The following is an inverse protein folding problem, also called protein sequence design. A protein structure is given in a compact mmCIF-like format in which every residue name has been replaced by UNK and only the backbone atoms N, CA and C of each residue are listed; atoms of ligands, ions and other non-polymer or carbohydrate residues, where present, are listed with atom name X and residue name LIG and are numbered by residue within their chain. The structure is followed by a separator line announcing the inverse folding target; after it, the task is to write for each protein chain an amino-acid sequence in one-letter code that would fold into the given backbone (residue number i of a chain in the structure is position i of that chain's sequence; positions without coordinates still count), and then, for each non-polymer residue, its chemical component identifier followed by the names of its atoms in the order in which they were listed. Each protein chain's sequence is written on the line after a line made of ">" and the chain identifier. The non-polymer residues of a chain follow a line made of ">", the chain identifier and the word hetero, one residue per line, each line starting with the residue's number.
data_IF_114543549364
#
_entry.id   IF_114543549364
#
_cell.length_a   1.000
_cell.length_b   1.000
_cell.length_c   1.000
_cell.angle_alpha   90.00
_cell.angle_beta   90.00
_cell.angle_gamma   90.00
#
_symmetry.space_group_name_H-M   'P 1'
#
loop_
_entity.id
_entity.type
_entity.pdbx_description
1 polymer ?
#
# COMPACT_ATOMS: atom_id res chain seq x y z
N UNK A 1 28.16 11.25 -0.67
CA UNK A 1 27.13 10.38 0.17
C UNK A 1 25.55 10.76 -0.77
N UNK A 2 25.69 10.02 -2.48
CA UNK A 2 24.79 9.97 -3.20
C UNK A 2 24.42 8.38 -3.41
N UNK A 3 25.40 7.59 -3.02
CA UNK A 3 24.83 6.22 -3.69
C UNK A 3 23.89 5.65 -2.24
N UNK A 4 23.76 6.06 -1.27
CA UNK A 4 23.16 5.36 0.03
C UNK A 4 20.81 5.67 -0.54
N UNK A 5 21.10 7.05 -1.43
CA UNK A 5 19.51 6.89 -1.54
C UNK A 5 18.95 6.13 -2.63
N UNK A 6 19.81 5.80 -4.09
CA UNK A 6 19.63 4.92 -5.02
C UNK A 6 19.44 3.56 -4.13
N UNK A 7 19.98 3.04 -3.72
CA UNK A 7 19.83 1.49 -2.99
C UNK A 7 18.62 1.57 -2.05
N UNK A 8 17.98 2.74 -1.35
CA UNK A 8 17.06 3.01 -0.36
C UNK A 8 15.77 3.05 -1.71
N UNK A 9 16.06 3.36 -2.99
CA UNK A 9 15.03 3.32 -3.73
C UNK A 9 14.36 2.23 -4.13
N UNK A 10 15.75 1.65 -4.77
CA UNK A 10 15.47 0.24 -5.39
C UNK A 10 14.86 -0.87 -4.36
N UNK A 11 15.64 -0.85 -3.10
CA UNK A 11 14.50 -1.11 -1.66
C UNK A 11 13.37 -1.00 -1.42
N UNK A 12 12.84 0.26 -1.97
CA UNK A 12 11.46 0.35 -1.97
C UNK A 12 10.57 -0.25 -2.95
N UNK A 13 11.45 -0.38 -3.93
CA UNK A 13 10.73 -1.23 -5.33
C UNK A 13 10.96 -2.23 -4.57
N UNK A 14 11.70 -3.13 -3.90
CA UNK A 14 11.06 -4.46 -3.28
C UNK A 14 10.32 -4.95 -2.48
N UNK A 15 10.24 -4.17 -1.80
CA UNK A 15 9.02 -3.74 -0.41
C UNK A 15 8.06 -3.82 -1.65
N UNK A 16 7.56 -2.82 -2.37
CA UNK A 16 6.17 -2.83 -3.20
C UNK A 16 6.44 -3.71 -3.66
N UNK A 17 7.10 -4.92 -4.17
CA UNK A 17 6.88 -5.85 -4.82
C UNK A 17 6.64 -6.78 -4.05
N UNK A 18 7.01 -7.08 -2.70
CA UNK A 18 6.60 -8.09 -1.92
C UNK A 18 5.28 -7.52 -1.37
N UNK A 19 4.52 -6.31 -0.89
CA UNK A 19 3.52 -6.31 -0.25
C UNK A 19 2.38 -6.28 -1.27
N UNK A 20 2.41 -5.90 -2.82
CA UNK A 20 1.69 -5.89 -3.53
C UNK A 20 1.64 -7.78 -4.76
N UNK A 21 2.78 -8.58 -4.43
CA UNK A 21 2.96 -10.06 -5.38
C UNK A 21 2.42 -9.93 -6.77
N UNK A 22 2.13 -8.84 -7.35
CA UNK A 22 1.50 -8.81 -9.03
C UNK A 22 3.04 -7.93 -9.63
N UNK A 23 3.62 -7.42 -8.76
CA UNK A 23 5.23 -6.79 -9.30
C UNK A 23 5.54 -7.72 -9.78
N UNK A 24 6.00 -9.43 -8.82
CA UNK A 24 6.68 -10.12 -9.71
C UNK A 24 6.45 -11.00 -10.76
N UNK A 25 4.83 -10.75 -11.24
CA UNK A 25 4.52 -11.70 -12.56
C UNK A 25 5.05 -11.01 -13.49
N UNK A 26 4.72 -9.39 -13.82
CA UNK A 26 5.18 -9.08 -14.92
C UNK A 26 6.57 -8.49 -14.94
N UNK A 27 7.14 -8.16 -16.46
CA UNK A 27 8.66 -7.95 -16.53
C UNK A 27 9.08 -6.64 -15.80
N UNK A 28 9.12 -6.55 -14.67
CA UNK A 28 9.78 -5.50 -13.79
C UNK A 28 11.61 -5.76 -13.51
N UNK A 29 11.48 -7.40 -13.92
CA UNK A 29 12.91 -7.40 -13.63
C UNK A 29 14.09 -6.26 -14.04
N UNK A 30 13.62 -5.75 -15.01
CA UNK A 30 14.46 -4.48 -15.31
C UNK A 30 14.48 -3.20 -14.70
N UNK A 31 13.58 -2.68 -13.79
CA UNK A 31 13.11 -1.69 -13.18
C UNK A 31 14.37 -2.14 -12.24
N UNK A 32 14.59 -3.54 -11.44
CA UNK A 32 15.75 -3.81 -10.75
C UNK A 32 17.02 -3.34 -10.59
N UNK A 33 17.28 -2.97 -11.99
CA UNK A 33 18.86 -2.95 -12.46
C UNK A 33 18.94 -1.34 -13.09
N UNK A 34 17.63 -0.62 -12.91
CA UNK A 34 17.99 0.83 -13.18
C UNK A 34 18.31 1.56 -11.89
N UNK A 35 19.02 2.62 -12.14
CA UNK A 35 18.94 3.85 -10.80
C UNK A 35 18.10 4.61 -11.49
N UNK A 36 17.67 5.16 -9.98
CA UNK A 36 16.59 6.21 -10.08
C UNK A 36 17.13 7.35 -8.54
N UNK A 37 17.12 8.45 -9.35
CA UNK A 37 17.37 9.70 -8.53
C UNK A 37 16.86 9.83 -7.77
N UNK A 38 15.30 9.94 -7.51
CA UNK A 38 14.48 10.15 -7.09
C UNK A 38 12.70 9.06 -7.03
N UNK A 39 12.23 8.85 -6.17
CA UNK A 39 11.11 7.86 -6.05
C UNK A 39 10.21 8.01 -7.09
N UNK A 40 9.96 9.18 -7.22
CA UNK A 40 8.87 9.30 -8.24
C UNK A 40 9.33 9.02 -9.69
N UNK A 41 10.19 9.08 -10.12
CA UNK A 41 11.22 8.06 -11.00
C UNK A 41 10.38 6.52 -11.21
N UNK A 42 10.65 6.08 -10.08
CA UNK A 42 10.40 4.60 -10.00
C UNK A 42 9.14 4.18 -10.07
N UNK A 43 8.32 5.51 -9.64
CA UNK A 43 6.75 5.27 -9.28
C UNK A 43 6.39 5.60 -11.34
N UNK A 44 6.97 6.47 -11.67
CA UNK A 44 6.61 6.74 -13.53
C UNK A 44 7.16 5.68 -14.06
N UNK A 45 8.42 5.18 -14.09
CA UNK A 45 8.01 3.62 -14.43
C UNK A 45 7.43 2.96 -14.56
N UNK A 46 7.65 1.91 -13.16
CA UNK A 46 6.40 0.97 -13.21
C UNK A 46 5.07 1.43 -13.28
N UNK A 47 4.08 2.49 -13.54
CA UNK A 47 2.96 3.00 -13.85
C UNK A 47 2.92 2.81 -15.56
N UNK A 48 4.22 3.47 -15.91
CA UNK A 48 4.55 3.71 -17.61
C UNK A 48 4.29 2.25 -18.17
N UNK A 49 4.88 1.29 -17.34
CA UNK A 49 5.33 -0.30 -18.15
C UNK A 49 3.49 -1.03 -17.75
N UNK A 50 3.49 -0.70 -16.45
CA UNK A 50 2.35 -1.54 -15.85
C UNK A 50 1.15 -1.25 -16.68
N UNK A 51 1.09 0.52 -17.37
CA UNK A 51 -0.10 0.79 -17.84
C UNK A 51 0.02 0.32 -19.58
N UNK A 52 1.15 0.35 -20.19
CA UNK A 52 1.95 -0.42 -21.67
C UNK A 52 1.08 -1.48 -21.34
N UNK A 53 1.66 -2.60 -20.43
CA UNK A 53 0.95 -3.83 -20.55
C UNK A 53 -0.89 -3.67 -20.47
N UNK A 54 -1.31 -3.45 -19.43
CA UNK A 54 -2.42 -2.92 -19.28
C UNK A 54 -3.19 -2.63 -21.01
N UNK A 55 -2.81 -1.70 -21.64
CA UNK A 55 -3.30 -1.33 -22.98
C UNK A 55 -2.92 -2.77 -23.88
N UNK A 56 -2.12 -3.41 -23.77
CA UNK A 56 -2.03 -4.62 -25.00
C UNK A 56 -3.02 -5.56 -24.11
N UNK A 57 -3.66 -5.72 -23.15
CA UNK A 57 -4.95 -6.60 -22.82
C UNK A 57 -6.27 -5.85 -23.07
N UNK A 58 -6.44 -4.32 -23.40
CA UNK A 58 -7.48 -3.12 -23.71
C UNK A 58 -7.74 -2.77 -22.14
N UNK A 59 -8.26 -1.29 -21.90
CA UNK A 59 -8.61 -1.05 -21.28
C UNK A 59 -10.13 -1.50 -20.53
N UNK A 60 -10.11 -1.80 -19.03
CA UNK A 60 -11.13 -2.27 -18.51
C UNK A 60 -12.17 -1.57 -19.01
N UNK A 61 -13.38 -1.85 -19.35
CA UNK A 61 -14.96 -0.97 -20.07
C UNK A 61 -15.92 -1.66 -18.81
N UNK A 62 -17.12 -0.44 -18.80
CA UNK A 62 -17.75 -0.93 -18.01
C UNK A 62 -19.43 -0.45 -19.10
N UNK A 63 -20.77 -1.23 -18.78
CA UNK A 63 -21.98 -0.59 -19.36
C UNK A 63 -22.17 0.51 -18.67
N UNK A 64 -22.50 2.01 -19.59
CA UNK A 64 -22.68 2.80 -18.47
C UNK A 64 -24.78 3.26 -19.19
N UNK A 65 -25.58 3.07 -17.98
CA UNK A 65 -26.68 3.53 -18.92
C UNK A 65 -26.67 4.56 -19.24
N UNK A 66 -27.41 4.64 -20.86
CA UNK A 66 -27.28 6.13 -21.67
C UNK A 66 -29.10 6.65 -22.01
N UNK A 67 -29.05 7.45 -22.00
CA UNK A 67 -30.62 8.07 -22.29
C UNK A 67 -30.05 9.48 -23.42
N UNK A 68 -31.12 8.66 -25.33
CA UNK A 68 -30.49 10.09 -25.51
C UNK A 68 -31.74 9.63 -26.23
N UNK A 69 -32.02 11.34 -26.95
CA UNK A 69 -32.82 11.21 -28.06
C UNK A 69 -32.64 11.29 -29.80
N UNK A 70 -32.57 9.94 -30.37
CA UNK A 70 -32.32 9.67 -31.65
C UNK A 70 -33.28 9.58 -32.12
N UNK A 71 -32.95 9.68 -33.68
CA UNK A 71 -33.82 9.52 -35.01
C UNK A 71 -33.91 7.99 -35.04
N UNK A 72 -33.57 7.27 -34.88
CA UNK A 72 -33.16 5.63 -35.35
C UNK A 72 -33.77 4.91 -33.38
N UNK A 73 -34.58 3.99 -33.53
CA UNK A 73 -33.60 2.95 -32.49
C UNK A 73 -32.65 2.45 -31.88
N UNK A 74 -32.47 2.75 -30.58
CA UNK A 74 -31.24 2.20 -30.08
C UNK A 74 -31.66 2.01 -28.66
N UNK A 75 -31.34 0.45 -28.46
CA UNK A 75 -32.03 -0.03 -27.32
C UNK A 75 -33.39 -0.21 -27.14
N UNK A 76 -33.75 0.42 -25.21
CA UNK A 76 -35.27 0.50 -25.29
C UNK A 76 -35.75 1.82 -25.70
N UNK A 77 -36.75 1.82 -26.26
CA UNK A 77 -37.54 3.15 -26.40
C UNK A 77 -38.36 3.87 -24.74
N UNK A 78 -38.02 4.77 -24.37
CA UNK A 78 -39.32 5.90 -23.43
C UNK A 78 -39.66 5.86 -24.16
N UNK A 79 -40.97 5.30 -24.51
CA UNK A 79 -42.64 5.60 -24.87
C UNK A 79 -43.13 7.22 -24.13
N UNK A 80 -42.80 7.52 -22.93
CA UNK A 80 -43.28 8.14 -22.02
C UNK A 80 -42.48 10.14 -22.70
N UNK A 81 -41.25 9.83 -23.47
CA UNK A 81 -40.60 10.90 -23.24
C UNK A 81 -40.56 11.20 -25.31
N UNK A 82 -40.80 9.68 -25.58
CA UNK A 82 -41.00 10.07 -27.29
C UNK A 82 -42.35 10.55 -27.50
N UNK A 83 -43.28 10.32 -27.11
CA UNK A 83 -44.89 10.62 -27.10
C UNK A 83 -44.58 12.71 -26.58
N UNK A 84 -43.83 12.97 -25.75
CA UNK A 84 -43.59 14.09 -25.78
C UNK A 84 -42.99 14.98 -27.12
N UNK A 85 -41.85 14.15 -27.60
CA UNK A 85 -41.41 14.46 -28.75
C UNK A 85 -42.13 14.75 -29.92
N UNK A 86 -43.28 13.75 -30.04
CA UNK A 86 -44.21 13.98 -31.35
C UNK A 86 -45.02 14.79 -30.90
N UNK A 87 -45.84 14.95 -29.71
CA UNK A 87 -46.55 16.10 -29.57
C UNK A 87 -46.00 17.20 -29.94
N UNK A 88 -44.57 17.65 -29.67
CA UNK A 88 -43.83 18.88 -29.80
C UNK A 88 -43.38 18.79 -31.48
N UNK A 89 -44.31 18.00 -32.37
CA UNK A 89 -43.93 18.08 -33.90
C UNK A 89 -42.44 17.47 -34.25
N UNK A 90 -41.28 16.77 -33.03
CA UNK A 90 -40.43 16.28 -33.34
C UNK A 90 -40.11 15.05 -33.48
N UNK A 91 -39.59 14.65 -34.62
CA UNK A 91 -39.52 12.89 -35.36
C UNK A 91 -38.12 12.52 -34.78
N UNK A 92 -38.17 12.39 -33.51
CA UNK A 92 -37.20 11.88 -32.63
C UNK A 92 -38.07 11.38 -32.09
N UNK A 93 -36.68 9.86 -31.20
CA UNK A 93 -37.13 8.90 -29.96
C UNK A 93 -36.38 9.05 -29.05
N UNK A 94 -36.86 8.93 -27.41
CA UNK A 94 -36.38 8.84 -27.02
C UNK A 94 -35.64 7.33 -26.43
N UNK A 95 -34.59 6.93 -26.58
CA UNK A 95 -33.62 5.91 -26.26
C UNK A 95 -33.18 5.45 -25.27
N UNK A 96 -33.21 4.60 -24.69
CA UNK A 96 -32.49 4.06 -23.23
C UNK A 96 -31.50 2.99 -23.69
N UNK A 97 -30.40 2.90 -23.51
CA UNK A 97 -29.54 1.75 -23.68
C UNK A 97 -27.84 1.88 -22.85
N UNK A 98 -27.17 0.89 -22.87
CA UNK A 98 -26.32 1.08 -22.17
C UNK A 98 -25.41 0.91 -23.28
N UNK A 99 -24.15 2.08 -23.12
CA UNK A 99 -22.87 2.60 -23.91
C UNK A 99 -21.65 1.53 -23.09
N UNK A 100 -20.81 1.05 -23.94
CA UNK A 100 -19.71 0.58 -23.53
C UNK A 100 -18.38 1.28 -23.01
N UNK A 101 -18.16 1.96 -21.99
CA UNK A 101 -17.41 2.63 -21.59
C UNK A 101 -15.90 2.65 -21.12
N UNK A 102 -15.06 3.38 -21.48
CA UNK A 102 -13.40 3.08 -21.00
C UNK A 102 -13.51 4.07 -19.80
N UNK A 103 -14.48 5.00 -19.69
CA UNK A 103 -14.58 6.33 -18.56
C UNK A 103 -15.14 5.89 -17.28
N UNK A 104 -14.32 4.80 -16.78
CA UNK A 104 -14.72 4.19 -15.34
C UNK A 104 -13.81 4.75 -13.97
N UNK A 105 -13.88 4.41 -12.99
CA UNK A 105 -12.95 5.05 -11.98
C UNK A 105 -11.75 4.05 -12.24
N UNK A 106 -11.56 3.36 -12.15
CA UNK A 106 -10.17 3.06 -12.51
C UNK A 106 -9.05 3.43 -13.81
N UNK A 107 -9.82 4.08 -15.11
CA UNK A 107 -9.38 4.74 -15.49
C UNK A 107 -8.73 6.21 -15.58
N UNK A 108 -10.00 6.52 -15.16
CA UNK A 108 -10.00 7.56 -14.46
C UNK A 108 -8.85 8.08 -13.41
N UNK A 109 -8.41 7.24 -12.15
CA UNK A 109 -7.38 7.30 -11.47
C UNK A 109 -5.89 6.86 -12.42
N UNK A 110 -6.27 5.75 -13.24
CA UNK A 110 -4.74 6.15 -13.93
C UNK A 110 -4.67 7.48 -15.02
N UNK A 111 -5.31 8.05 -15.73
CA UNK A 111 -5.49 9.15 -15.90
C UNK A 111 -4.91 10.32 -15.45
N UNK A 112 -5.34 10.60 -13.70
CA UNK A 112 -4.98 11.45 -13.11
C UNK A 112 -4.41 11.37 -12.10
N UNK A 113 -3.34 10.18 -12.31
CA UNK A 113 -1.94 10.03 -11.60
C UNK A 113 -1.16 10.41 -12.70
N UNK A 114 -1.02 9.46 -13.67
CA UNK A 114 -0.12 10.27 -15.03
C UNK A 114 -0.19 11.34 -15.00
N UNK A 115 -1.44 12.06 -14.89
CA UNK A 115 -1.52 13.51 -15.29
C UNK A 115 -0.57 14.39 -14.32
N UNK A 116 -0.84 14.22 -12.75
CA UNK A 116 0.41 14.18 -11.80
C UNK A 116 1.52 14.22 -11.55
N UNK A 117 1.84 13.40 -12.15
CA UNK A 117 3.22 12.86 -12.57
C UNK A 117 3.68 13.90 -13.61
N UNK A 118 2.99 14.18 -14.92
CA UNK A 118 3.87 15.07 -15.91
C UNK A 118 3.79 16.28 -15.27
N UNK A 119 3.22 16.81 -14.30
CA UNK A 119 2.95 18.15 -13.93
C UNK A 119 4.05 18.54 -12.82
N UNK A 120 4.73 17.28 -12.09
CA UNK A 120 5.63 17.50 -11.08
C UNK A 120 7.08 17.61 -11.52
N UNK A 121 7.14 18.53 -10.90
CA UNK A 121 8.71 19.08 -11.34
C UNK A 121 10.08 17.86 -11.61
N UNK A 122 10.41 17.16 -10.48
CA UNK A 122 11.09 16.17 -10.21
C UNK A 122 11.18 15.09 -11.24
N UNK A 123 10.34 14.35 -11.72
CA UNK A 123 10.28 13.39 -12.72
C UNK A 123 11.04 13.88 -13.43
N UNK A 124 12.03 12.81 -13.84
CA UNK A 124 13.07 12.90 -14.60
C UNK A 124 12.70 12.96 -16.45
N UNK A 125 12.80 13.89 -17.62
CA UNK A 125 12.43 14.14 -18.88
C UNK A 125 12.23 12.64 -19.42
N UNK A 126 13.18 11.45 -19.26
CA UNK A 126 12.99 10.46 -20.13
C UNK A 126 11.50 9.76 -19.46
N UNK A 127 11.90 9.99 -18.52
CA UNK A 127 10.01 9.33 -17.51
C UNK A 127 9.08 10.09 -17.77
N UNK A 128 8.93 11.13 -17.91
CA UNK A 128 7.96 11.99 -18.93
C UNK A 128 7.38 11.48 -20.23
N UNK A 129 8.76 11.15 -20.77
CA UNK A 129 8.28 11.17 -21.99
C UNK A 129 7.79 9.61 -22.44
N UNK A 130 7.96 8.92 -21.37
CA UNK A 130 7.27 7.10 -21.31
C UNK A 130 5.86 7.43 -21.15
N UNK A 131 5.32 8.00 -20.03
CA UNK A 131 3.78 8.46 -19.81
C UNK A 131 3.24 9.51 -21.16
N UNK A 132 4.34 10.13 -21.18
CA UNK A 132 3.25 11.30 -22.64
C UNK A 132 2.60 10.06 -23.89
N UNK A 133 3.40 8.94 -24.08
CA UNK A 133 3.11 7.68 -25.03
C UNK A 133 1.91 7.50 -24.68
N UNK A 134 2.07 7.09 -23.22
CA UNK A 134 0.53 6.07 -23.15
C UNK A 134 -0.46 7.09 -22.84
N UNK A 135 -0.23 8.34 -22.71
CA UNK A 135 -1.77 9.62 -22.17
C UNK A 135 -2.55 9.87 -23.78
N UNK A 136 -2.54 9.20 -24.81
CA UNK A 136 -3.54 8.98 -25.88
C UNK A 136 -4.17 8.52 -25.97
N UNK A 137 -4.25 7.25 -25.53
CA UNK A 137 -5.24 6.14 -24.68
C UNK A 137 -6.32 6.49 -24.02
N UNK A 138 -6.34 7.43 -23.04
CA UNK A 138 -6.94 8.01 -22.07
C UNK A 138 -7.88 9.04 -22.68
N UNK A 139 -7.37 9.34 -24.02
CA UNK A 139 -8.57 11.25 -24.25
C UNK A 139 -10.03 11.10 -23.90
N UNK A 140 -10.51 10.00 -24.25
CA UNK A 140 -12.26 9.89 -24.07
C UNK A 140 -11.81 9.28 -22.28
N UNK A 141 -11.59 9.64 -21.32
CA UNK A 141 -11.36 9.14 -19.91
C UNK A 141 -11.21 10.87 -19.13
N UNK A 142 -11.95 10.85 -18.42
CA UNK A 142 -12.00 11.73 -17.56
C UNK A 142 -10.81 11.98 -16.44
N UNK A 143 -10.15 13.40 -16.32
CA UNK A 143 -9.32 13.51 -14.91
C UNK A 143 -10.33 13.66 -13.64
N UNK A 144 -9.86 13.40 -12.48
CA UNK A 144 -10.73 13.50 -11.03
C UNK A 144 -10.13 14.42 -9.90
N UNK A 145 -10.47 14.25 -9.28
CA UNK A 145 -9.80 15.31 -7.94
C UNK A 145 -9.44 13.86 -7.15
N UNK A 146 -8.17 13.75 -6.68
CA UNK A 146 -7.83 12.65 -5.59
C UNK A 146 -8.69 12.51 -4.22
N UNK A 147 -9.07 13.56 -3.88
CA UNK A 147 -9.80 13.99 -2.86
C UNK A 147 -11.03 13.20 -3.21
N UNK A 148 -11.58 12.35 -4.17
CA UNK A 148 -12.71 12.46 -4.35
C UNK A 148 -12.96 10.78 -4.24
N UNK A 149 -11.67 10.29 -4.45
CA UNK A 149 -11.38 8.86 -4.50
C UNK A 149 -11.87 7.94 -3.27
N UNK A 150 -12.86 7.09 -3.20
CA UNK A 150 -12.92 6.38 -2.25
C UNK A 150 -12.11 5.00 -2.15
N UNK A 151 -11.04 4.50 -2.43
CA UNK A 151 -10.31 3.50 -2.32
C UNK A 151 -11.26 2.13 -1.70
N UNK A 152 -11.92 1.93 -0.93
CA UNK A 152 -12.40 1.31 0.06
C UNK A 152 -13.65 0.61 -1.01
N UNK A 153 -14.33 1.38 -1.76
CA UNK A 153 -15.22 0.95 -2.41
C UNK A 153 -14.51 0.23 -4.25
N UNK A 154 -13.57 0.58 -4.19
CA UNK A 154 -12.80 -0.42 -5.46
C UNK A 154 -13.06 -1.71 -5.39
N UNK A 155 -14.12 -2.54 -5.62
CA UNK A 155 -14.12 -3.60 -6.27
C UNK A 155 -13.43 -4.43 -7.35
N UNK A 156 -12.52 -5.34 -7.00
CA UNK A 156 -11.65 -6.11 -8.15
C UNK A 156 -12.39 -7.67 -8.24
N UNK A 157 -12.86 -7.64 -9.83
CA UNK A 157 -13.52 -8.79 -10.37
C UNK A 157 -12.68 -9.44 -11.18
N UNK A 158 -12.85 -10.46 -11.72
CA UNK A 158 -11.70 -11.18 -12.71
C UNK A 158 -11.84 -10.57 -13.74
N UNK A 159 -13.02 -9.79 -14.23
CA UNK A 159 -12.48 -8.36 -15.79
C UNK A 159 -11.50 -7.62 -15.19
N UNK A 160 -11.25 -7.22 -14.13
CA UNK A 160 -10.12 -5.85 -13.78
C UNK A 160 -8.95 -6.44 -12.81
N UNK A 161 -9.27 -7.70 -12.12
CA UNK A 161 -7.90 -7.88 -11.53
C UNK A 161 -6.61 -7.55 -11.97
N UNK A 162 -6.33 -7.68 -13.00
CA UNK A 162 -4.59 -6.34 -13.54
C UNK A 162 -5.01 -5.32 -13.20
N UNK A 163 -5.91 -4.52 -13.00
CA UNK A 163 -5.78 -3.46 -12.12
C UNK A 163 -5.05 -3.33 -10.96
N UNK A 164 -5.76 -4.04 -9.90
CA UNK A 164 -5.25 -4.21 -8.76
C UNK A 164 -3.66 -3.78 -8.06
N UNK A 165 -2.53 -4.02 -9.03
CA UNK A 165 -1.44 -3.55 -8.89
C UNK A 165 -1.67 -2.01 -8.98
N UNK A 166 -1.75 -1.76 -10.29
CA UNK A 166 -1.57 -0.42 -10.94
C UNK A 166 -2.47 0.67 -9.74
N UNK A 167 -3.60 0.28 -9.35
CA UNK A 167 -4.36 1.25 -8.09
C UNK A 167 -3.69 1.07 -6.90
N UNK A 168 -2.94 -0.08 -6.39
CA UNK A 168 -2.47 0.40 -5.19
C UNK A 168 -0.90 1.11 -5.31
N UNK A 169 -0.63 1.15 -6.49
CA UNK A 169 0.65 2.38 -6.89
C UNK A 169 -0.07 3.58 -7.44
N UNK A 170 -1.11 3.71 -7.66
CA UNK A 170 -1.90 5.00 -7.70
C UNK A 170 -2.24 5.66 -6.55
N UNK A 171 -3.11 4.49 -5.51
CA UNK A 171 -3.25 4.59 -4.21
C UNK A 171 -1.95 5.51 -3.30
N UNK A 172 -0.41 4.89 -3.57
CA UNK A 172 0.51 5.19 -2.77
C UNK A 172 1.02 6.90 -3.33
N UNK A 173 0.92 6.56 -4.91
CA UNK A 173 1.28 7.93 -5.50
C UNK A 173 0.31 9.08 -5.08
N UNK A 174 -0.78 9.08 -4.71
CA UNK A 174 -1.79 10.38 -5.18
C UNK A 174 -2.41 10.70 -3.50
N UNK A 175 -2.36 9.38 -2.51
CA UNK A 175 -2.17 10.17 -0.94
C UNK A 175 -0.98 10.25 -0.57
N UNK A 176 0.38 10.17 -1.32
CA UNK A 176 1.31 10.11 -0.63
C UNK A 176 1.80 11.38 -1.05
N UNK A 177 1.11 12.27 -2.43
CA UNK A 177 1.01 13.39 -2.56
C UNK A 177 0.20 14.60 -1.49
N UNK A 178 -1.02 14.42 -1.37
CA UNK A 178 -2.67 14.66 -0.87
C UNK A 178 -1.94 15.86 0.40
N UNK A 179 -0.51 15.07 0.94
CA UNK A 179 -0.60 16.00 2.28
C UNK A 179 0.58 17.52 2.03
N UNK A 180 -0.07 18.02 0.56
CA UNK A 180 1.14 19.61 0.79
C UNK A 180 -0.63 20.47 -0.21
N UNK A 181 -1.33 21.20 0.87
CA UNK A 181 -2.01 22.29 0.03
C UNK A 181 -1.50 23.24 0.90
N UNK A 182 -0.86 24.17 0.24
CA UNK A 182 -0.87 26.03 0.58
C UNK A 182 -1.30 26.24 -0.48
N UNK A 183 -1.31 25.70 -1.75
CA UNK A 183 -0.86 26.80 -3.04
C UNK A 183 -1.45 26.13 -4.57
N UNK A 184 -2.24 24.93 -4.73
CA UNK A 184 -2.95 24.66 -5.60
C UNK A 184 -2.13 24.00 -6.89
N UNK A 185 -1.01 23.52 -6.23
CA UNK A 185 -0.03 22.87 -7.38
C UNK A 185 0.65 21.75 -6.20
N UNK A 186 0.23 20.49 -6.94
CA UNK A 186 0.64 19.05 -6.54
C UNK A 186 1.85 19.21 -6.34
N UNK A 187 2.75 19.59 -5.07
CA UNK A 187 3.96 19.14 -4.56
C UNK A 187 4.33 17.88 -4.21
N UNK A 188 5.02 17.16 -4.60
CA UNK A 188 5.39 16.16 -3.64
C UNK A 188 6.23 16.21 -2.35
N UNK A 189 5.53 16.39 -1.57
CA UNK A 189 6.41 15.99 -0.07
C UNK A 189 6.80 14.93 -0.04
N UNK A 190 8.37 15.19 0.48
CA UNK A 190 9.15 14.09 1.18
C UNK A 190 7.99 12.99 1.68
N UNK A 191 7.57 11.99 1.14
CA UNK A 191 6.98 10.65 1.07
C UNK A 191 6.76 10.76 3.13
N UNK A 192 5.26 11.00 3.32
CA UNK A 192 5.15 10.78 4.96
C UNK A 192 5.52 9.41 5.34
N UNK A 193 6.13 9.85 6.47
CA UNK A 193 6.21 8.35 7.50
C UNK A 193 5.68 7.31 7.73
N UNK A 194 3.79 7.95 7.50
CA UNK A 194 2.78 6.91 7.79
C UNK A 194 2.47 6.15 6.56
N UNK A 195 2.64 6.53 5.52
CA UNK A 195 3.22 5.98 4.22
C UNK A 195 3.94 4.64 4.13
N UNK A 196 5.02 5.11 4.24
CA UNK A 196 6.26 4.20 4.05
C UNK A 196 6.06 3.23 5.51
N UNK A 197 5.68 3.73 6.44
CA UNK A 197 5.36 3.12 7.83
C UNK A 197 4.69 1.37 7.42
N UNK A 198 3.12 1.69 6.52
CA UNK A 198 2.44 1.13 6.06
C UNK A 198 3.16 -0.49 5.27
N UNK A 199 3.81 0.66 4.14
CA UNK A 199 4.31 -0.26 3.08
C UNK A 199 5.83 -0.61 3.94
N UNK A 200 5.88 -0.69 4.60
CA UNK A 200 6.89 -1.76 5.34
C UNK A 200 6.59 -2.21 6.46
N UNK A 201 5.53 -2.45 6.74
CA UNK A 201 4.55 -3.07 7.84
C UNK A 201 4.34 -4.61 6.62
N UNK A 202 3.87 -3.69 6.09
CA UNK A 202 3.06 -4.98 4.66
C UNK A 202 4.02 -6.22 3.85
N UNK A 203 5.35 -5.37 3.40
CA UNK A 203 6.32 -5.63 3.16
C UNK A 203 6.96 -6.81 3.88
N UNK A 204 7.01 -6.35 5.22
CA UNK A 204 7.86 -7.81 6.06
C UNK A 204 6.63 -8.88 6.35
N UNK A 205 5.66 -8.48 6.62
CA UNK A 205 4.35 -9.48 6.30
C UNK A 205 4.49 -10.49 4.79
N UNK A 206 4.53 -10.03 3.99
CA UNK A 206 4.38 -10.43 2.83
C UNK A 206 6.02 -11.09 2.31
N UNK A 207 6.87 -10.69 2.63
CA UNK A 207 8.27 -11.28 3.03
C UNK A 207 8.05 -12.45 3.38
N UNK A 208 7.36 -12.90 4.84
CA UNK A 208 7.55 -14.13 5.43
C UNK A 208 6.52 -14.97 5.21
N UNK A 209 5.53 -14.72 4.27
CA UNK A 209 4.50 -15.49 3.93
C UNK A 209 5.24 -16.06 2.43
N UNK A 210 5.82 -15.68 1.77
CA UNK A 210 6.51 -16.01 0.35
C UNK A 210 7.62 -16.60 0.72
N UNK A 211 8.53 -16.24 1.00
CA UNK A 211 9.90 -17.43 1.69
C UNK A 211 10.31 -18.04 2.72
N UNK A 212 9.15 -17.73 3.64
CA UNK A 212 9.18 -18.82 4.62
C UNK A 212 7.79 -19.30 4.93
N UNK A 213 7.20 -20.48 3.60
CA UNK A 213 6.29 -21.26 4.14
C UNK A 213 5.55 -21.87 4.94
N UNK A 214 6.93 -22.14 5.65
CA UNK A 214 7.01 -23.59 6.78
C UNK A 214 6.50 -22.64 8.49
N UNK A 215 6.44 -21.22 7.69
CA UNK A 215 6.02 -20.13 9.45
C UNK A 215 4.73 -19.90 8.83
N UNK A 216 3.45 -20.15 10.28
CA UNK A 216 2.46 -19.82 9.82
C UNK A 216 2.55 -18.34 10.39
N UNK A 217 2.51 -17.58 9.12
CA UNK A 217 2.60 -16.11 9.38
C UNK A 217 1.38 -15.19 9.23
N UNK A 218 0.73 -14.33 9.75
CA UNK A 218 -0.12 -13.34 10.03
C UNK A 218 -0.46 -12.49 10.56
N UNK A 219 -1.81 -11.77 10.26
CA UNK A 219 -1.70 -10.50 11.33
C UNK A 219 -2.86 -11.22 12.33
N UNK A 220 -2.74 -10.88 13.39
CA UNK A 220 -3.62 -11.01 14.39
C UNK A 220 -4.28 -9.97 15.44
N UNK A 221 -5.91 -10.77 15.48
CA UNK A 221 -6.45 -9.81 16.17
C UNK A 221 -6.12 -10.46 17.99
N UNK A 222 -5.06 -10.01 18.82
CA UNK A 222 -5.05 -9.82 20.10
C UNK A 222 -6.36 -9.92 21.38
N UNK A 223 -6.60 -10.77 21.91
CA UNK A 223 -7.98 -10.41 22.78
C UNK A 223 -7.50 -10.32 24.07
N UNK A 224 -7.95 -9.36 24.80
CA UNK A 224 -7.81 -9.00 25.75
C UNK A 224 -8.43 -9.73 26.75
N UNK A 225 -7.26 -10.09 27.50
CA UNK A 225 -6.97 -11.03 29.12
C UNK A 225 -8.38 -10.19 30.01
N UNK A 226 -9.48 -10.56 30.05
CA UNK A 226 -10.80 -9.80 30.56
C UNK A 226 -11.53 -11.19 30.57
N UNK A 227 -12.69 -10.94 31.90
CA UNK A 227 -13.63 -11.43 32.23
C UNK A 227 -14.89 -11.44 31.15
N UNK A 228 -15.20 -12.11 30.13
CA UNK A 228 -15.68 -11.62 28.62
C UNK A 228 -17.52 -12.19 29.65
N UNK A 229 -17.86 -12.48 30.88
CA UNK A 229 -18.50 -12.61 31.16
C UNK A 229 -19.43 -11.49 31.88
N UNK A 230 -18.71 -10.64 32.52
CA UNK A 230 -19.06 -10.06 33.14
C UNK A 230 -19.18 -8.54 32.48
N UNK A 231 -17.95 -7.97 31.49
CA UNK A 231 -17.59 -6.78 31.11
C UNK A 231 -17.78 -6.92 29.39
N UNK A 232 -19.40 -7.24 29.30
CA UNK A 232 -19.48 -6.76 28.21
C UNK A 232 -19.72 -5.27 27.52
N UNK A 233 -19.59 -4.54 28.03
CA UNK A 233 -20.10 -2.97 27.53
C UNK A 233 -18.33 -2.59 27.66
N UNK A 234 -17.72 -2.72 28.46
CA UNK A 234 -15.95 -2.57 28.35
C UNK A 234 -15.62 -3.09 26.76
N UNK A 235 -16.03 -4.02 26.47
CA UNK A 235 -15.34 -5.04 25.00
C UNK A 235 -15.70 -4.13 23.96
N UNK A 236 -16.31 -3.07 23.83
CA UNK A 236 -16.73 -2.00 22.87
C UNK A 236 -16.06 -0.58 22.87
N UNK A 237 -15.49 -0.20 24.36
CA UNK A 237 -14.71 0.44 24.40
C UNK A 237 -12.89 0.66 24.74
N UNK A 238 -12.70 -1.03 24.95
CA UNK A 238 -11.54 -1.21 24.27
C UNK A 238 -10.56 -1.08 23.11
N UNK A 239 -9.48 -0.40 22.97
CA UNK A 239 -8.94 -0.29 21.92
C UNK A 239 -8.68 -2.05 21.34
N UNK A 240 -8.61 -2.18 19.94
CA UNK A 240 -8.41 -3.51 19.45
C UNK A 240 -6.69 -3.24 19.06
N UNK A 241 -6.22 -4.32 19.76
CA UNK A 241 -5.03 -5.14 19.91
C UNK A 241 -4.96 -6.20 18.47
N UNK A 242 -4.37 -5.40 17.43
CA UNK A 242 -3.92 -5.55 16.05
C UNK A 242 -2.38 -5.80 16.06
N UNK A 243 -2.05 -7.23 15.64
CA UNK A 243 -0.35 -6.94 15.41
C UNK A 243 -0.29 -6.94 13.96
N UNK A 244 0.98 -6.35 13.88
CA UNK A 244 1.23 -6.17 12.56
C UNK A 244 1.95 -7.60 11.62
N UNK A 245 2.54 -8.24 12.76
CA UNK A 245 3.04 -10.02 11.91
C UNK A 245 3.25 -10.60 13.20
N UNK A 246 2.48 -12.12 13.26
CA UNK A 246 2.54 -12.59 13.75
C UNK A 246 2.87 -14.26 13.24
N UNK A 247 4.29 -14.58 13.37
CA UNK A 247 5.04 -15.92 13.41
C UNK A 247 4.65 -17.26 14.06
N UNK A 248 4.26 -17.92 13.76
CA UNK A 248 3.87 -18.94 14.49
C UNK A 248 4.86 -20.25 14.23
N UNK A 249 5.54 -21.19 14.96
CA UNK A 249 6.23 -22.31 14.74
C UNK A 249 6.39 -23.39 15.87
N UNK A 250 6.03 -24.66 15.76
CA UNK A 250 5.93 -25.56 16.68
C UNK A 250 5.53 -25.44 18.18
N UNK A 251 4.56 -24.29 18.23
CA UNK A 251 3.81 -23.87 19.35
C UNK A 251 4.66 -22.57 20.00
N UNK A 252 5.71 -22.27 19.24
CA UNK A 252 6.03 -20.53 19.54
C UNK A 252 5.29 -19.59 18.69
N UNK A 253 5.49 -18.77 19.22
CA UNK A 253 4.62 -17.49 18.53
C UNK A 253 6.13 -15.77 18.81
N UNK A 254 5.93 -15.46 18.17
CA UNK A 254 6.70 -14.18 17.84
C UNK A 254 5.64 -13.14 17.12
N UNK A 255 5.44 -12.40 18.27
CA UNK A 255 4.67 -10.48 17.72
C UNK A 255 5.62 -9.75 17.08
N UNK A 256 5.57 -9.49 15.83
CA UNK A 256 6.66 -8.44 15.29
C UNK A 256 5.73 -6.73 15.36
N UNK A 257 6.15 -6.31 15.78
CA UNK A 257 5.78 -4.57 15.65
C UNK A 257 6.42 -4.00 15.08
N UNK A 258 5.92 -3.42 13.91
CA UNK A 258 6.98 -2.45 13.38
C UNK A 258 7.31 -1.90 13.06
N UNK A 259 8.11 -0.58 12.80
CA UNK A 259 8.24 0.73 13.67
C UNK A 259 8.94 1.67 12.22
N UNK A 260 8.63 2.70 11.27
CA UNK A 260 9.22 3.48 10.35
C UNK A 260 9.39 4.81 10.73
N UNK A 261 10.21 5.30 11.36
CA UNK A 261 10.46 6.79 11.85
C UNK A 261 11.61 7.29 11.18
N UNK A 262 11.58 8.57 11.08
CA UNK A 262 12.85 9.40 10.44
C UNK A 262 14.07 9.11 11.82
N UNK A 263 13.69 9.20 13.18
CA UNK A 263 14.76 9.09 14.17
C UNK A 263 13.87 7.25 14.54
N UNK A 264 14.70 6.27 14.71
CA UNK A 264 14.42 5.09 16.12
C UNK A 264 14.60 5.56 17.48
N UNK A 265 15.48 6.62 17.85
CA UNK A 265 15.23 6.85 18.75
C UNK A 265 15.31 8.17 19.55
N UNK A 266 14.56 8.15 20.77
CA UNK A 266 14.25 9.60 21.44
C UNK A 266 15.60 9.84 22.09
N UNK A 267 15.49 11.29 22.11
CA UNK A 267 16.62 11.98 23.27
C UNK A 267 15.70 13.18 24.07
N UNK A 268 16.16 12.81 25.10
CA UNK A 268 15.85 13.22 26.36
C UNK A 268 16.86 13.27 27.65
N UNK A 269 17.26 14.50 27.71
CA UNK A 269 18.30 15.15 28.32
C UNK A 269 19.21 14.60 28.55
N UNK A 270 19.94 14.50 27.09
CA UNK A 270 21.01 13.95 26.34
C UNK A 270 21.16 12.46 26.65
N UNK A 271 20.29 11.16 26.87
CA UNK A 271 20.06 9.90 26.68
C UNK A 271 19.01 9.71 25.58
N UNK A 272 19.72 8.52 25.18
CA UNK A 272 18.64 7.77 23.84
C UNK A 272 18.00 6.71 24.43
N UNK A 273 16.57 6.70 24.08
CA UNK A 273 15.96 5.56 24.67
C UNK A 273 15.17 5.56 23.78
N UNK A 274 14.50 3.94 23.59
CA UNK A 274 13.47 3.65 22.91
C UNK A 274 12.17 4.44 23.20
N UNK A 275 11.38 4.62 22.02
CA UNK A 275 10.10 5.26 22.27
C UNK A 275 9.20 3.97 23.07
N UNK A 276 8.80 4.29 23.99
CA UNK A 276 8.43 3.77 25.36
C UNK A 276 6.67 3.48 24.71
N UNK A 277 6.07 3.82 24.22
CA UNK A 277 4.57 3.83 23.50
C UNK A 277 5.17 2.16 23.07
N UNK A 278 5.90 2.05 22.14
CA UNK A 278 6.14 0.87 21.31
C UNK A 278 6.35 -0.39 22.03
N UNK A 279 7.12 -0.01 23.26
CA UNK A 279 7.91 -0.84 23.64
C UNK A 279 6.10 -1.79 24.85
N UNK A 280 5.31 -0.75 25.54
CA UNK A 280 4.21 -0.96 25.79
C UNK A 280 3.10 -1.19 25.05
N UNK A 281 3.28 -0.89 23.84
CA UNK A 281 2.34 -1.91 22.78
C UNK A 281 2.81 -2.97 22.98
N UNK A 282 3.71 -3.42 22.59
CA UNK A 282 4.44 -4.80 22.54
C UNK A 282 4.47 -5.53 23.47
N UNK A 283 4.67 -5.08 24.61
CA UNK A 283 4.70 -5.90 25.87
C UNK A 283 3.23 -6.18 25.85
N UNK A 284 2.14 -5.19 25.09
CA UNK A 284 0.75 -5.48 26.11
C UNK A 284 0.42 -6.56 25.22
N UNK A 285 0.38 -6.46 23.81
CA UNK A 285 0.13 -7.75 22.64
C UNK A 285 0.83 -9.44 23.29
N UNK A 286 2.18 -9.11 23.81
CA UNK A 286 2.82 -10.06 24.25
C UNK A 286 2.69 -10.59 25.69
N UNK A 287 1.29 -9.98 26.65
CA UNK A 287 0.82 -10.31 27.52
C UNK A 287 -0.52 -10.73 27.73
N UNK A 288 -0.99 -10.22 26.86
CA UNK A 288 -1.85 -10.95 26.26
C UNK A 288 -2.64 -11.80 25.70
N UNK A 289 -1.89 -12.58 24.86
CA UNK A 289 -1.36 -13.15 23.94
C UNK A 289 -1.04 -15.07 24.94
N UNK A 290 0.01 -14.37 26.01
CA UNK A 290 0.75 -15.46 26.63
C UNK A 290 -0.17 -15.78 28.11
N UNK A 291 -1.30 -15.93 28.08
CA UNK A 291 -2.24 -15.78 29.59
C UNK A 291 -1.64 -16.77 30.02
N UNK A 292 -1.13 -17.89 29.75
CA UNK A 292 -0.43 -18.94 30.50
C UNK A 292 1.14 -18.60 31.10
N UNK A 293 1.41 -17.32 30.63
CA UNK A 293 2.90 -17.79 31.15
C UNK A 293 3.67 -18.80 30.93
N UNK A 294 3.43 -19.21 29.65
CA UNK A 294 4.31 -20.20 29.13
C UNK A 294 5.69 -19.94 28.95
N UNK A 295 6.08 -18.90 28.51
CA UNK A 295 6.97 -17.85 27.98
C UNK A 295 7.65 -18.46 26.54
N UNK A 296 6.08 -18.92 25.89
CA UNK A 296 6.96 -19.44 24.45
C UNK A 296 6.47 -18.16 23.47
N UNK A 297 5.84 -17.08 23.99
CA UNK A 297 5.42 -15.66 23.43
C UNK A 297 6.49 -15.20 23.52
N UNK A 298 7.38 -14.49 22.42
CA UNK A 298 8.18 -13.39 22.41
C UNK A 298 7.44 -12.04 21.84
N UNK A 299 8.08 -11.08 21.61
CA UNK A 299 7.51 -9.93 21.69
C UNK A 299 9.30 -9.15 20.66
N UNK A 300 8.84 -8.56 19.39
CA UNK A 300 9.80 -7.80 18.59
C UNK A 300 9.03 -6.55 18.46
N UNK A 301 9.99 -5.57 18.48
CA UNK A 301 9.47 -4.45 17.55
C UNK A 301 10.84 -4.15 16.04
N UNK A 302 10.39 -4.11 15.38
CA UNK A 302 11.47 -4.62 14.28
C UNK A 302 11.48 -2.61 13.65
N UNK A 303 12.16 -2.33 13.49
CA UNK A 303 12.45 -0.81 13.29
C UNK A 303 13.14 -0.37 11.71
N UNK A 304 12.52 0.40 11.01
CA UNK A 304 13.54 0.54 9.81
C UNK A 304 14.67 1.28 10.21
N UNK A 305 16.36 0.92 9.89
CA UNK A 305 17.62 2.04 10.27
C UNK A 305 17.15 2.87 8.98
N UNK A 306 17.43 4.41 9.64
CA UNK A 306 17.83 5.12 9.06
C UNK A 306 18.91 5.95 8.61
N UNK A 307 19.13 7.62 8.73
CA UNK A 307 20.42 7.32 8.93
C UNK A 307 21.17 7.80 10.32
N UNK A 308 20.77 6.92 11.16
CA UNK A 308 21.01 7.09 12.20
C UNK A 308 22.09 5.90 12.83
N UNK A 309 23.50 6.41 13.64
CA UNK A 309 24.95 5.74 13.13
C UNK A 309 24.82 4.57 14.67
N UNK A 310 23.65 5.06 15.71
CA UNK A 310 23.16 4.41 16.38
C UNK A 310 21.90 3.60 16.15
N UNK A 311 21.96 2.14 16.39
CA UNK A 311 21.09 1.19 16.79
C UNK A 311 20.40 0.54 17.69
N UNK A 312 19.13 0.55 18.21
CA UNK A 312 18.60 0.24 19.54
C UNK A 312 18.74 -1.86 18.77
N UNK A 313 20.06 -2.46 18.94
CA UNK A 313 20.10 -3.83 18.91
C UNK A 313 20.11 -4.14 20.04
N UNK A 314 18.36 -4.42 20.66
CA UNK A 314 18.43 -5.26 22.66
C UNK A 314 17.79 -6.47 22.52
N UNK A 315 18.60 -7.39 23.48
CA UNK A 315 17.92 -8.58 23.79
C UNK A 315 17.16 -8.51 25.33
N UNK A 316 16.47 -8.76 26.13
CA UNK A 316 15.59 -8.41 27.79
C UNK A 316 14.51 -9.45 27.69
N UNK A 317 14.33 -9.51 28.82
CA UNK A 317 13.32 -10.90 29.59
C UNK A 317 12.78 -9.65 30.14
N UNK A 318 11.44 -9.90 29.98
CA UNK A 318 10.21 -8.21 30.83
C UNK A 318 9.23 -9.50 31.37
N UNK A 319 8.96 -9.76 32.57
CA UNK A 319 8.39 -10.65 32.99
C UNK A 319 8.28 -12.06 32.59
N UNK A 320 9.56 -12.51 32.33
CA UNK A 320 9.34 -13.84 31.92
C UNK A 320 9.39 -13.93 30.37
N UNK A 321 8.96 -13.24 29.56
CA UNK A 321 8.76 -12.94 28.58
C UNK A 321 9.53 -12.64 27.58
N UNK A 322 10.38 -13.14 26.31
CA UNK A 322 11.66 -12.94 25.87
C UNK A 322 11.25 -11.26 24.84
N UNK A 323 11.81 -10.04 25.08
CA UNK A 323 11.73 -8.66 24.15
C UNK A 323 12.75 -8.65 23.02
N UNK A 324 12.43 -8.84 22.14
CA UNK A 324 13.78 -7.80 21.16
C UNK A 324 13.41 -6.66 20.58
N UNK A 325 14.71 -6.20 20.32
CA UNK A 325 14.58 -4.51 19.56
C UNK A 325 15.65 -4.88 18.28
N UNK A 326 15.51 -4.74 17.25
CA UNK A 326 16.10 -4.85 16.46
C UNK A 326 15.98 -3.77 15.01
N UNK A 327 16.81 -3.25 14.23
CA UNK A 327 17.17 -2.66 13.05
C UNK A 327 17.21 -3.33 12.08
N UNK A 328 16.07 -3.24 10.36
CA UNK A 328 16.12 -3.23 9.38
C UNK A 328 16.85 -2.49 8.45
N UNK A 329 18.43 -2.64 8.30
CA UNK A 329 18.72 -1.74 7.25
C UNK A 329 18.60 -1.62 5.85
N UNK A 330 17.75 -0.36 5.73
CA UNK A 330 17.13 -0.52 4.27
C UNK A 330 17.84 0.29 3.32
N UNK A 331 19.39 0.43 3.73
CA UNK A 331 20.62 1.04 3.23
C UNK A 331 21.59 -0.05 2.30
N UNK A 332 21.17 -0.98 2.70
CA UNK A 332 22.21 -2.21 2.19
C UNK A 332 21.26 -2.96 0.99
N UNK A 333 22.34 -3.49 0.29
CA UNK A 333 22.11 -4.71 -1.17
C UNK A 333 20.76 -5.68 -0.47
N UNK A 334 19.55 -5.25 -1.16
CA UNK A 334 18.35 -6.40 -0.44
C UNK A 334 18.58 -7.69 -0.02
N UNK A 335 19.78 -8.49 -0.87
CA UNK A 335 20.36 -9.78 0.10
C UNK A 335 20.33 -9.48 1.17
N UNK A 336 21.35 -8.60 1.31
CA UNK A 336 21.79 -8.25 3.02
C UNK A 336 20.51 -8.30 4.05
N UNK A 337 19.59 -7.70 3.31
CA UNK A 337 17.67 -6.66 4.28
C UNK A 337 17.01 -8.43 4.10
N UNK A 338 17.41 -9.25 3.19
CA UNK A 338 16.91 -10.38 3.51
C UNK A 338 17.49 -12.07 4.09
N UNK A 339 18.54 -11.66 4.46
CA UNK A 339 19.70 -12.46 5.11
C UNK A 339 19.15 -11.64 6.86
N UNK A 340 18.87 -9.89 6.94
CA UNK A 340 18.57 -9.80 8.11
C UNK A 340 17.32 -10.43 8.74
N UNK A 341 16.33 -10.39 7.72
CA UNK A 341 15.24 -10.44 7.90
C UNK A 341 15.22 -12.28 8.11
N UNK A 342 15.21 -13.42 7.91
CA UNK A 342 16.06 -14.51 7.56
C UNK A 342 16.61 -15.03 9.08
N UNK A 343 17.08 -13.93 9.51
CA UNK A 343 17.90 -13.99 10.98
C UNK A 343 17.27 -13.72 11.82
N UNK A 344 15.89 -12.79 11.90
CA UNK A 344 15.15 -13.24 12.76
C UNK A 344 14.34 -14.33 13.47
N UNK A 345 14.66 -15.38 12.08
CA UNK A 345 13.53 -16.54 12.05
C UNK A 345 14.49 -17.65 13.34
N UNK A 346 15.53 -17.13 13.96
CA UNK A 346 16.35 -18.38 14.68
C UNK A 346 15.56 -17.48 16.19
N UNK A 347 14.82 -16.40 16.41
CA UNK A 347 14.38 -16.11 17.53
C UNK A 347 13.17 -16.35 17.67
N UNK A 348 12.68 -17.47 16.94
CA UNK A 348 11.55 -18.46 17.09
C UNK A 348 12.28 -20.25 17.07
N UNK A 349 12.93 -20.19 16.06
CA UNK A 349 13.52 -22.01 16.39
C UNK A 349 14.35 -22.14 17.34
N UNK A 350 15.47 -21.06 17.87
CA UNK A 350 15.94 -21.47 19.16
C UNK A 350 15.66 -20.91 19.87
N UNK A 351 15.57 -21.72 21.10
CA UNK A 351 15.12 -21.76 22.97
C UNK A 351 13.76 -22.61 22.68
#
# INVERSE_FOLDING_TARGET
>A
MTNDKNILIKNIYYMLAYAFQVLKRNNYASIASEKFEHIEDLFAEILSRGISYQLKQGLYREYVPRTESLPTMRGKIDITKTIKHRIQCQQILSCEFDELSENNIFNQILKTTISILLQGKIVAKERKNKLKKVLPFFVNINTIEPSIVKWNTLYFQRNNQTYKMLMNICYFILEGLLQTTEDGKYHMATFSDEYMHRLYEKFVLEYYKTEHPELKTSTSRIKWNIDYQSDNKALELLPCMQSDIMLEYNGRTLIIDTKYYSQTMQKQYNKQTLHSNNLYQIFTYVKNYDIQNSSNVAGMLLYAKTNEEITPDLETSICGNRIYVKTLDLYTDFKNIASQLDEIISYIKIH
#
